data_IF_662437469163
#
_entry.id   IF_662437469163
#
_cell.length_a   1.000
_cell.length_b   1.000
_cell.length_c   1.000
_cell.angle_alpha   90.00
_cell.angle_beta   90.00
_cell.angle_gamma   90.00
#
_symmetry.space_group_name_H-M   'P 1'
#
loop_
_entity.id
_entity.type
_entity.pdbx_description
1 polymer ?
#
# COMPACT_ATOMS: atom_id res chain seq x y z
N UNK A 1 4.71 28.62 -30.64
CA UNK A 1 5.87 28.37 -30.63
C UNK A 1 5.64 26.94 -29.63
N UNK A 2 4.68 25.73 -30.20
CA UNK A 2 4.78 24.88 -29.20
C UNK A 2 6.29 24.40 -28.97
N UNK A 3 7.03 24.67 -27.61
CA UNK A 3 7.88 23.81 -26.85
C UNK A 3 7.02 22.06 -26.95
N UNK A 4 7.94 21.29 -27.45
CA UNK A 4 7.33 20.22 -27.70
C UNK A 4 8.15 19.48 -26.37
N UNK A 5 7.67 19.29 -25.14
CA UNK A 5 8.07 18.58 -24.25
C UNK A 5 8.24 17.40 -25.18
N UNK A 6 9.31 16.91 -25.50
CA UNK A 6 9.09 15.27 -25.78
C UNK A 6 8.78 14.43 -24.78
N UNK A 7 7.53 13.97 -25.24
CA UNK A 7 7.29 12.96 -24.42
C UNK A 7 8.30 11.51 -24.01
N UNK A 8 8.19 11.24 -22.60
CA UNK A 8 9.19 9.96 -22.27
C UNK A 8 8.68 8.99 -23.03
N UNK A 9 9.93 8.10 -23.56
CA UNK A 9 9.94 7.07 -24.29
C UNK A 9 9.05 5.66 -23.18
N UNK A 10 8.34 4.73 -23.58
CA UNK A 10 8.06 3.73 -22.50
C UNK A 10 8.91 3.25 -22.13
N UNK A 11 10.24 2.84 -22.54
CA UNK A 11 11.39 2.60 -21.96
C UNK A 11 11.81 3.25 -20.58
N UNK A 12 11.56 4.63 -20.85
CA UNK A 12 12.08 5.86 -19.92
C UNK A 12 10.79 5.72 -18.53
N UNK A 13 10.11 5.35 -18.97
CA UNK A 13 8.50 5.59 -18.16
C UNK A 13 9.02 4.33 -16.53
N UNK A 14 8.97 5.17 -15.63
CA UNK A 14 9.29 4.65 -14.95
C UNK A 14 7.75 2.94 -14.32
N UNK A 15 6.62 3.28 -14.42
CA UNK A 15 5.27 2.99 -14.49
C UNK A 15 5.25 1.66 -14.90
N UNK A 16 5.89 2.10 -16.56
CA UNK A 16 5.78 0.40 -17.25
C UNK A 16 6.90 -0.59 -17.24
N UNK A 17 8.69 0.13 -16.54
CA UNK A 17 8.88 -0.84 -15.68
C UNK A 17 8.94 -1.44 -14.68
N UNK A 18 8.56 -0.91 -13.48
CA UNK A 18 7.14 -1.52 -12.60
C UNK A 18 6.39 -2.61 -13.25
N UNK A 19 5.42 -2.23 -14.60
CA UNK A 19 4.68 -3.51 -14.74
C UNK A 19 5.59 -4.59 -15.56
N UNK A 20 6.60 -4.45 -15.86
CA UNK A 20 7.65 -4.89 -16.53
C UNK A 20 8.10 -6.16 -15.73
N UNK A 21 8.36 -5.93 -14.22
CA UNK A 21 9.26 -6.71 -13.66
C UNK A 21 8.40 -7.31 -12.85
N UNK A 22 7.09 -6.65 -12.72
CA UNK A 22 5.95 -6.90 -11.61
C UNK A 22 5.44 -8.58 -12.26
N UNK A 23 5.10 -8.08 -13.55
CA UNK A 23 4.69 -9.85 -14.21
C UNK A 23 6.06 -10.82 -14.74
N UNK A 24 7.33 -10.01 -14.99
CA UNK A 24 8.15 -11.12 -14.99
C UNK A 24 8.18 -11.84 -13.67
N UNK A 25 7.82 -11.08 -12.56
CA UNK A 25 7.99 -12.26 -11.28
C UNK A 25 6.96 -13.25 -11.51
N UNK A 26 5.75 -12.38 -11.52
CA UNK A 26 4.67 -13.77 -11.61
C UNK A 26 5.02 -14.71 -12.87
N UNK A 27 5.68 -14.48 -13.82
CA UNK A 27 6.10 -15.26 -14.82
C UNK A 27 7.34 -16.61 -14.15
N UNK A 28 8.19 -15.87 -13.71
CA UNK A 28 9.07 -16.71 -12.70
C UNK A 28 8.64 -17.49 -11.25
N UNK A 29 7.77 -17.25 -11.30
CA UNK A 29 6.54 -17.73 -9.84
C UNK A 29 5.93 -19.05 -10.38
N UNK A 30 5.52 -18.56 -11.67
CA UNK A 30 5.04 -20.03 -12.48
C UNK A 30 5.91 -20.82 -11.97
N UNK A 31 7.25 -20.96 -12.76
CA UNK A 31 8.07 -21.88 -13.66
C UNK A 31 8.44 -22.19 -11.73
N UNK A 32 8.66 -21.86 -11.21
CA UNK A 32 9.22 -22.32 -9.71
C UNK A 32 10.56 -21.59 -9.70
N UNK A 33 10.89 -20.98 -10.51
CA UNK A 33 12.14 -20.47 -10.01
C UNK A 33 12.24 -19.36 -9.43
N UNK A 34 11.97 -18.78 -8.83
CA UNK A 34 11.79 -17.05 -7.70
C UNK A 34 12.33 -17.58 -6.40
N UNK A 35 13.89 -17.16 -6.03
CA UNK A 35 13.79 -17.43 -4.91
C UNK A 35 13.11 -17.23 -3.97
N UNK A 36 13.24 -18.21 -2.42
CA UNK A 36 12.46 -17.91 -1.79
C UNK A 36 13.10 -16.77 -0.99
N UNK A 37 12.49 -16.35 0.15
CA UNK A 37 12.77 -15.27 1.09
C UNK A 37 13.09 -16.24 1.87
N UNK A 38 14.24 -15.29 2.69
CA UNK A 38 14.65 -15.67 3.92
C UNK A 38 13.58 -16.65 5.29
N UNK A 39 13.93 -17.43 5.80
CA UNK A 39 12.84 -18.10 6.42
C UNK A 39 13.35 -17.02 8.19
N UNK A 40 12.48 -16.18 8.61
CA UNK A 40 13.14 -15.87 9.87
C UNK A 40 11.55 -16.08 10.44
N UNK A 41 12.23 -16.52 11.86
CA UNK A 41 11.07 -17.32 12.66
C UNK A 41 10.85 -16.45 13.53
N UNK A 42 9.29 -16.72 14.40
CA UNK A 42 9.09 -15.61 15.77
C UNK A 42 10.03 -16.22 16.58
N UNK A 43 11.00 -15.37 17.00
CA UNK A 43 11.95 -15.33 18.11
C UNK A 43 11.95 -14.51 19.38
N UNK A 44 12.61 -14.76 20.84
CA UNK A 44 12.85 -14.02 21.91
C UNK A 44 14.23 -13.66 21.60
N UNK A 45 14.85 -14.36 21.65
CA UNK A 45 16.51 -14.98 21.79
C UNK A 45 16.78 -14.67 19.90
N UNK A 46 18.06 -13.94 19.85
CA UNK A 46 18.56 -13.47 18.31
C UNK A 46 18.44 -15.07 17.64
N UNK A 47 19.53 -15.88 18.23
CA UNK A 47 19.70 -16.60 17.64
C UNK A 47 18.44 -17.54 16.93
N UNK A 48 17.36 -18.07 17.54
CA UNK A 48 15.86 -18.25 17.50
C UNK A 48 15.37 -17.67 16.24
N UNK A 49 15.93 -16.48 15.83
CA UNK A 49 15.45 -16.17 14.67
C UNK A 49 15.81 -16.95 13.01
N UNK A 50 16.75 -17.61 13.09
CA UNK A 50 17.34 -18.10 12.19
C UNK A 50 17.48 -19.39 12.53
N UNK A 51 15.96 -20.25 12.15
CA UNK A 51 16.42 -22.01 12.42
C UNK A 51 17.17 -22.41 11.67
N UNK A 52 17.34 -21.81 10.15
CA UNK A 52 18.03 -22.49 9.24
C UNK A 52 19.99 -21.97 9.36
N UNK A 53 20.19 -20.84 10.15
CA UNK A 53 21.44 -20.46 10.68
C UNK A 53 22.06 -19.80 9.00
N UNK A 54 23.19 -20.29 8.68
CA UNK A 54 23.86 -19.91 7.57
C UNK A 54 23.51 -19.64 5.98
N UNK A 55 22.46 -20.80 5.82
CA UNK A 55 21.50 -20.90 4.97
C UNK A 55 20.49 -19.44 4.90
N UNK A 56 20.38 -18.91 5.83
CA UNK A 56 19.54 -18.01 5.60
C UNK A 56 20.13 -16.71 5.59
N UNK A 57 20.77 -16.47 5.59
CA UNK A 57 22.24 -15.82 4.95
C UNK A 57 22.04 -15.90 3.57
N UNK A 58 22.52 -16.97 2.89
CA UNK A 58 22.40 -16.93 1.34
C UNK A 58 21.40 -16.78 0.54
N UNK A 59 20.22 -17.34 0.78
CA UNK A 59 18.64 -17.15 0.45
C UNK A 59 18.59 -15.36 0.36
N UNK A 60 19.56 -15.06 1.77
CA UNK A 60 19.04 -13.44 1.72
C UNK A 60 19.77 -12.78 0.62
N UNK A 61 21.32 -13.03 0.54
CA UNK A 61 21.94 -12.53 -0.56
C UNK A 61 21.30 -13.15 -1.61
N UNK A 62 20.99 -14.15 -2.14
CA UNK A 62 20.19 -14.70 -3.50
C UNK A 62 18.96 -13.70 -3.93
N UNK A 63 18.15 -13.49 -2.70
CA UNK A 63 17.28 -12.24 -3.06
C UNK A 63 17.47 -11.29 -3.50
N UNK A 64 18.48 -10.44 -2.63
CA UNK A 64 18.94 -9.19 -2.51
C UNK A 64 19.87 -8.77 -4.03
N UNK A 65 20.60 -9.90 -4.43
CA UNK A 65 20.98 -9.77 -5.84
C UNK A 65 19.80 -10.01 -6.97
N UNK A 66 18.70 -10.88 -7.23
CA UNK A 66 17.69 -10.63 -8.11
C UNK A 66 16.90 -9.33 -7.91
N UNK A 67 16.66 -9.04 -6.89
CA UNK A 67 15.87 -8.29 -6.73
C UNK A 67 16.66 -6.83 -7.48
N UNK A 68 17.88 -6.66 -7.03
CA UNK A 68 18.81 -5.64 -7.19
C UNK A 68 19.13 -5.79 -8.76
N UNK A 69 19.11 -6.92 -9.16
CA UNK A 69 19.17 -7.24 -11.25
C UNK A 69 18.03 -6.61 -11.54
N UNK A 70 16.73 -6.95 -11.15
CA UNK A 70 15.80 -6.80 -11.71
C UNK A 70 15.48 -4.79 -11.66
N UNK A 71 15.79 -4.17 -10.79
CA UNK A 71 15.37 -2.98 -10.55
C UNK A 71 16.38 -1.94 -11.62
N UNK A 72 17.77 -2.97 -11.42
CA UNK A 72 19.27 -2.56 -12.18
C UNK A 72 18.44 -2.30 -13.62
N UNK A 73 18.62 -3.53 -14.36
CA UNK A 73 17.79 -3.31 -15.41
C UNK A 73 16.84 -2.49 -15.84
N UNK A 74 15.82 -2.07 -15.12
CA UNK A 74 14.81 -0.97 -15.28
C UNK A 74 15.64 0.68 -15.00
N UNK A 75 16.83 0.64 -14.08
CA UNK A 75 17.46 1.57 -13.55
C UNK A 75 18.49 1.86 -15.30
N UNK A 76 19.11 0.83 -15.67
CA UNK A 76 19.79 1.12 -17.33
C UNK A 76 18.69 2.00 -17.96
N UNK A 77 17.91 1.84 -18.16
CA UNK A 77 17.20 1.94 -19.27
C UNK A 77 16.16 3.79 -18.52
N UNK A 78 16.11 3.81 -17.99
CA UNK A 78 15.80 4.97 -16.97
C UNK A 78 16.96 5.84 -16.57
N UNK A 79 18.38 5.42 -17.09
CA UNK A 79 19.56 6.36 -17.19
C UNK A 79 19.48 6.75 -15.35
N UNK A 80 19.69 6.02 -14.42
CA UNK A 80 20.17 5.85 -13.17
C UNK A 80 21.75 5.83 -12.93
N UNK A 81 22.15 6.77 -12.20
CA UNK A 81 23.55 6.78 -11.80
C UNK A 81 24.23 5.24 -11.07
N UNK A 82 24.21 3.83 -12.03
CA UNK A 82 24.12 2.68 -11.19
C UNK A 82 25.25 2.62 -10.84
N UNK A 83 26.53 3.44 -10.47
CA UNK A 83 27.63 3.59 -9.78
C UNK A 83 27.44 3.72 -8.43
N UNK A 84 26.30 4.82 -8.48
CA UNK A 84 25.67 5.17 -6.77
C UNK A 84 24.59 4.09 -6.55
N UNK A 85 23.77 3.90 -7.45
CA UNK A 85 22.11 3.26 -7.18
C UNK A 85 22.59 1.81 -6.83
N UNK A 86 23.82 0.92 -7.03
CA UNK A 86 23.77 -0.32 -6.82
C UNK A 86 24.67 -0.72 -4.97
N UNK A 87 25.62 0.43 -4.91
CA UNK A 87 25.75 -0.02 -3.51
C UNK A 87 24.63 0.64 -1.71
N UNK A 88 24.00 2.00 -3.04
CA UNK A 88 22.95 2.24 -2.42
C UNK A 88 21.58 1.18 -1.98
N UNK A 89 21.40 0.81 -2.52
CA UNK A 89 20.62 -0.75 -2.54
C UNK A 89 20.77 -1.55 -1.92
N UNK A 90 22.31 -2.11 -1.94
CA UNK A 90 22.82 -3.02 -1.13
C UNK A 90 22.41 -2.60 0.32
N UNK A 91 22.66 -1.10 0.61
CA UNK A 91 22.18 -0.43 2.10
C UNK A 91 21.16 -0.40 2.35
N UNK A 92 19.95 -0.23 1.49
CA UNK A 92 18.73 0.18 1.74
C UNK A 92 17.71 -1.12 2.05
N UNK A 93 18.38 -2.27 1.58
CA UNK A 93 17.91 -3.81 1.51
C UNK A 93 18.70 -4.20 2.86
N UNK A 94 19.91 -4.26 3.39
CA UNK A 94 20.02 -4.44 4.46
C UNK A 94 19.30 -3.78 5.65
N UNK A 95 18.96 -2.37 5.70
CA UNK A 95 18.41 -1.95 6.51
C UNK A 95 17.03 -2.94 6.25
N UNK A 96 16.31 -2.89 5.15
CA UNK A 96 14.94 -3.43 4.96
C UNK A 96 14.98 -4.99 5.73
N UNK A 97 15.98 -5.81 5.49
CA UNK A 97 16.18 -7.15 6.27
C UNK A 97 16.52 -6.64 7.49
N UNK A 98 17.06 -6.02 8.58
CA UNK A 98 16.73 -5.80 9.59
C UNK A 98 15.57 -5.69 9.95
N UNK A 99 14.27 -4.73 9.42
CA UNK A 99 13.56 -4.29 9.85
C UNK A 99 12.38 -5.60 10.13
N UNK A 100 12.62 -6.27 8.85
CA UNK A 100 12.01 -7.48 9.15
C UNK A 100 11.91 -8.76 9.91
N UNK A 101 13.25 -9.06 10.34
CA UNK A 101 13.85 -9.58 11.36
C UNK A 101 13.53 -9.17 13.08
N UNK A 102 13.75 -7.63 12.98
CA UNK A 102 13.05 -7.08 14.07
C UNK A 102 11.43 -7.38 14.52
N UNK A 103 10.69 -7.06 13.27
CA UNK A 103 9.24 -7.34 13.24
C UNK A 103 8.43 -8.37 13.70
N UNK A 104 9.93 -9.47 13.24
CA UNK A 104 9.15 -11.15 13.74
C UNK A 104 9.55 -11.36 15.65
N UNK A 105 10.15 -10.32 16.68
CA UNK A 105 10.00 -10.63 17.85
C UNK A 105 9.11 -10.64 17.85
N UNK A 106 9.10 -11.53 19.28
CA UNK A 106 7.15 -12.09 19.73
C UNK A 106 6.66 -10.76 20.74
N UNK A 107 7.20 -10.08 20.77
CA UNK A 107 6.92 -9.23 21.83
C UNK A 107 6.16 -7.78 20.42
N UNK A 108 7.01 -7.58 20.01
CA UNK A 108 6.36 -6.55 18.49
C UNK A 108 5.35 -7.11 17.41
N UNK A 109 5.27 -8.56 17.14
CA UNK A 109 4.66 -9.41 16.81
C UNK A 109 3.42 -9.39 17.51
N UNK A 110 3.50 -9.61 18.59
CA UNK A 110 2.04 -9.70 19.38
C UNK A 110 1.52 -8.06 19.94
N UNK A 111 1.67 -7.11 19.51
CA UNK A 111 1.75 -5.78 19.30
C UNK A 111 1.02 -5.53 17.71
N UNK A 112 0.91 -6.52 16.72
CA UNK A 112 0.90 -5.91 15.47
C UNK A 112 1.61 -4.81 14.89
N UNK A 113 2.71 -4.62 15.54
CA UNK A 113 4.00 -3.89 14.76
C UNK A 113 4.63 -4.47 13.92
N UNK A 114 4.50 -4.25 11.95
CA UNK A 114 4.56 -4.92 11.00
C UNK A 114 6.15 -4.16 11.01
N UNK A 115 6.68 -4.45 9.54
CA UNK A 115 7.69 -4.48 9.71
C UNK A 115 7.97 -3.17 8.51
N UNK A 116 6.89 -2.48 8.34
CA UNK A 116 6.41 -1.36 7.46
C UNK A 116 6.84 -0.14 8.46
N UNK A 117 6.48 -0.38 10.22
CA UNK A 117 7.21 1.00 10.51
C UNK A 117 8.29 0.32 10.61
N UNK A 118 9.25 -0.38 11.30
CA UNK A 118 10.50 -0.56 11.55
C UNK A 118 11.06 -0.30 10.26
N UNK A 119 10.63 -0.48 9.04
CA UNK A 119 11.82 0.31 7.92
C UNK A 119 10.99 1.54 7.47
N UNK A 120 10.10 2.01 7.99
CA UNK A 120 10.40 3.87 8.16
C UNK A 120 11.20 4.65 9.11
N UNK A 121 10.93 3.74 10.24
CA UNK A 121 11.61 4.78 11.22
C UNK A 121 12.88 4.51 11.29
N UNK A 122 13.94 3.80 10.87
CA UNK A 122 15.18 3.12 10.48
C UNK A 122 15.59 4.44 9.21
N UNK A 123 14.90 3.94 8.31
CA UNK A 123 14.86 5.38 7.64
C UNK A 123 14.67 6.97 7.85
N UNK A 124 13.73 7.07 8.33
CA UNK A 124 13.66 8.21 9.72
C UNK A 124 15.26 8.91 10.45
N UNK A 125 15.10 7.66 11.21
CA UNK A 125 16.63 7.86 11.92
C UNK A 125 17.86 8.36 10.85
N UNK A 126 18.34 7.53 10.23
CA UNK A 126 19.08 7.83 9.09
C UNK A 126 19.23 9.49 8.54
N UNK A 127 17.60 9.98 8.00
CA UNK A 127 17.56 11.23 7.78
C UNK A 127 17.37 12.23 8.35
N UNK A 128 17.20 12.06 9.34
CA UNK A 128 17.32 13.15 10.83
C UNK A 128 18.42 13.27 11.76
N UNK A 129 19.13 12.22 12.14
CA UNK A 129 19.91 11.98 12.95
C UNK A 129 21.28 12.10 11.67
N UNK A 130 21.20 11.88 10.92
CA UNK A 130 22.65 11.58 9.62
C UNK A 130 22.37 12.44 8.40
N UNK A 131 23.68 12.49 7.76
CA UNK A 131 23.05 13.22 6.45
C UNK A 131 23.18 12.03 5.55
N UNK A 132 22.12 12.08 5.14
CA UNK A 132 21.68 10.85 4.12
C UNK A 132 22.79 11.27 2.96
N UNK A 133 23.71 10.25 2.65
CA UNK A 133 25.00 9.36 1.57
C UNK A 133 24.26 10.12 0.43
N UNK A 134 24.82 9.99 -0.64
CA UNK A 134 24.85 10.17 -2.14
C UNK A 134 24.33 8.87 -2.79
N UNK A 135 24.71 8.01 -2.21
CA UNK A 135 24.57 6.57 -2.37
C UNK A 135 23.20 6.11 -2.32
N UNK A 136 22.73 6.43 -1.02
CA UNK A 136 21.19 5.76 -0.33
C UNK A 136 19.89 6.94 -1.77
N UNK A 137 20.88 8.78 -1.58
CA UNK A 137 19.60 9.06 -2.25
C UNK A 137 19.52 8.68 -3.74
N UNK A 138 20.60 8.08 -4.34
CA UNK A 138 20.66 7.29 -5.59
C UNK A 138 19.74 5.97 -5.66
N UNK A 139 19.94 5.47 -4.97
CA UNK A 139 18.92 3.98 -4.78
C UNK A 139 17.43 4.22 -3.96
N UNK A 140 16.99 5.42 -2.80
CA UNK A 140 15.54 5.49 -2.13
C UNK A 140 14.76 5.84 -3.69
N UNK A 141 14.57 4.85 -4.28
CA UNK A 141 13.21 4.66 -5.61
C UNK A 141 12.47 4.69 -5.09
N UNK A 142 11.68 5.42 -4.06
CA UNK A 142 10.43 5.14 -3.49
C UNK A 142 9.27 4.67 -4.01
N UNK A 143 8.83 5.61 -5.42
CA UNK A 143 7.77 5.12 -6.33
C UNK A 143 8.42 3.82 -7.06
N UNK A 144 9.60 3.60 -7.32
CA UNK A 144 9.58 2.38 -8.64
C UNK A 144 9.14 1.14 -7.67
N UNK A 145 9.67 1.16 -6.30
CA UNK A 145 9.34 -0.44 -5.86
C UNK A 145 8.27 0.11 -4.91
N UNK A 146 7.86 0.69 -4.73
CA UNK A 146 6.00 0.90 -4.61
C UNK A 146 4.87 0.44 -5.23
N UNK A 147 5.33 0.74 -6.59
CA UNK A 147 4.78 0.25 -8.22
C UNK A 147 5.15 -1.32 -8.45
N UNK A 148 6.24 -1.71 -8.23
CA UNK A 148 6.48 -3.11 -8.62
C UNK A 148 5.62 -4.08 -7.64
N UNK A 149 5.94 -3.26 -6.26
CA UNK A 149 5.29 -4.02 -5.34
C UNK A 149 3.56 -4.32 -5.60
N UNK A 150 3.12 -2.86 -6.15
CA UNK A 150 1.78 -3.19 -6.14
C UNK A 150 1.30 -4.14 -7.69
N UNK A 151 2.21 -4.11 -8.35
CA UNK A 151 2.14 -5.01 -9.73
C UNK A 151 1.52 -6.26 -9.06
N UNK A 152 2.70 -6.86 -8.12
CA UNK A 152 2.45 -8.08 -7.40
C UNK A 152 1.67 -7.88 -6.17
N UNK A 153 1.24 -7.03 -5.94
CA UNK A 153 0.04 -6.94 -5.20
C UNK A 153 -1.12 -7.36 -5.86
N UNK A 154 -1.51 -7.12 -7.37
CA UNK A 154 -2.42 -7.37 -8.38
C UNK A 154 -2.69 -9.55 -8.45
N UNK A 155 -1.77 -9.81 -7.91
CA UNK A 155 -1.36 -11.39 -8.24
C UNK A 155 -2.14 -11.60 -6.60
N UNK A 156 -1.95 -11.38 -5.61
CA UNK A 156 -2.26 -11.52 -4.51
C UNK A 156 -4.36 -11.09 -4.21
N UNK A 157 -4.64 -10.07 -4.96
CA UNK A 157 -5.96 -9.70 -4.70
C UNK A 157 -6.79 -10.84 -5.97
N UNK A 158 -7.78 -11.74 -5.11
CA UNK A 158 -7.68 -12.50 -5.98
C UNK A 158 -9.61 -12.22 -6.33
N UNK A 159 -9.74 -12.11 -7.61
CA UNK A 159 -11.24 -11.11 -7.79
C UNK A 159 -12.28 -12.17 -6.91
N UNK A 160 -12.12 -13.53 -7.06
CA UNK A 160 -12.75 -14.95 -5.81
C UNK A 160 -12.79 -14.51 -5.06
N UNK A 161 -11.81 -13.76 -3.89
CA UNK A 161 -12.28 -13.38 -3.08
C UNK A 161 -13.34 -12.19 -2.73
N UNK A 162 -13.01 -11.15 -3.63
CA UNK A 162 -14.18 -10.12 -3.71
C UNK A 162 -15.82 -10.73 -4.19
N UNK A 163 -15.42 -11.16 -5.10
CA UNK A 163 -16.98 -11.98 -5.18
C UNK A 163 -17.53 -13.15 -4.03
N UNK A 164 -16.77 -13.88 -3.44
CA UNK A 164 -17.26 -14.19 -1.75
C UNK A 164 -17.41 -13.23 -0.82
N UNK A 165 -17.12 -11.79 -1.00
CA UNK A 165 -16.88 -11.26 -0.15
C UNK A 165 -18.50 -10.48 -0.22
N UNK A 166 -19.14 -11.07 -1.13
CA UNK A 166 -20.98 -10.96 -1.75
C UNK A 166 -21.27 -9.13 -2.05
N UNK A 167 -22.42 -9.21 -2.24
CA UNK A 167 -22.88 -7.85 -2.48
C UNK A 167 -22.12 -6.51 -0.94
N UNK A 168 -22.38 -7.29 0.17
CA UNK A 168 -21.69 -6.63 1.01
C UNK A 168 -20.83 -6.17 1.46
N UNK A 169 -19.82 -6.67 1.16
CA UNK A 169 -18.64 -6.14 1.61
C UNK A 169 -18.27 -4.64 0.35
N UNK A 170 -18.65 -5.48 -1.07
CA UNK A 170 -18.77 -4.50 -1.93
C UNK A 170 -19.16 -3.21 -1.95
N UNK A 171 -20.67 -3.33 -1.41
CA UNK A 171 -21.86 -2.19 -0.68
C UNK A 171 -20.76 -1.02 0.09
N UNK A 172 -20.15 -2.13 1.56
CA UNK A 172 -19.34 -0.90 2.46
C UNK A 172 -18.28 -0.22 1.58
N UNK A 173 -17.36 -1.05 0.79
CA UNK A 173 -16.48 0.05 0.18
C UNK A 173 -16.82 0.82 -0.38
N UNK A 174 -17.84 1.13 -1.51
CA UNK A 174 -17.94 1.99 -2.30
C UNK A 174 -18.67 3.21 -1.74
N UNK A 175 -19.76 2.59 -0.77
CA UNK A 175 -20.44 3.69 0.69
C UNK A 175 -19.97 4.63 1.48
N UNK A 176 -18.39 3.75 1.83
CA UNK A 176 -17.42 4.79 2.60
C UNK A 176 -16.75 5.40 1.87
N UNK A 177 -16.08 4.88 0.91
CA UNK A 177 -15.05 5.37 -0.19
C UNK A 177 -15.76 6.61 -0.53
N UNK A 178 -17.11 6.47 -1.15
CA UNK A 178 -17.41 7.93 -1.48
C UNK A 178 -17.48 8.96 -0.65
N UNK A 179 -18.42 8.86 0.02
CA UNK A 179 -18.69 9.79 1.47
C UNK A 179 -16.61 9.95 2.23
N UNK A 180 -16.54 9.19 2.17
CA UNK A 180 -15.46 9.38 3.35
C UNK A 180 -13.83 10.37 2.02
N UNK A 181 -14.24 10.04 0.66
CA UNK A 181 -13.51 11.16 -0.45
C UNK A 181 -14.04 12.34 -0.34
N UNK A 182 -15.27 12.47 -0.42
CA UNK A 182 -15.78 14.20 -0.68
C UNK A 182 -16.04 14.75 0.72
N UNK A 183 -16.12 14.26 1.99
CA UNK A 183 -15.76 14.96 2.93
C UNK A 183 -14.14 15.28 3.29
N UNK A 184 -13.49 14.38 3.41
CA UNK A 184 -12.09 14.40 3.14
C UNK A 184 -11.44 15.94 2.60
N UNK A 185 -12.21 15.51 0.95
CA UNK A 185 -11.46 16.57 -0.03
C UNK A 185 -12.20 18.09 0.64
N UNK A 186 -13.75 18.36 1.09
CA UNK A 186 -14.15 19.39 1.56
C UNK A 186 -13.24 19.84 2.93
N UNK A 187 -13.46 19.08 3.69
CA UNK A 187 -11.89 19.52 4.56
C UNK A 187 -10.92 20.23 4.43
N UNK A 188 -10.11 19.14 3.57
CA UNK A 188 -8.97 19.45 3.60
C UNK A 188 -9.01 21.06 2.58
N UNK A 189 -10.25 21.43 1.59
CA UNK A 189 -10.39 22.53 1.29
C UNK A 189 -10.84 23.96 1.98
N UNK A 190 -11.38 23.43 3.58
CA UNK A 190 -12.25 24.86 3.93
C UNK A 190 -10.53 24.77 4.84
N UNK A 191 -9.24 23.48 5.04
CA UNK A 191 -8.36 24.04 5.73
C UNK A 191 -6.93 24.83 4.94
N UNK A 192 -7.93 25.18 3.54
CA UNK A 192 -6.74 25.74 2.57
C UNK A 192 -5.52 24.61 1.72
N UNK A 193 -5.70 23.57 2.25
CA UNK A 193 -5.20 22.98 1.26
C UNK A 193 -5.07 22.69 -0.21
N UNK A 194 -4.69 22.60 -1.16
CA UNK A 194 -4.36 23.02 -2.45
C UNK A 194 -5.17 21.83 -3.14
N UNK A 195 -5.80 22.39 -4.00
CA UNK A 195 -6.75 21.24 -4.84
C UNK A 195 -6.19 19.92 -5.18
N UNK A 196 -5.20 19.64 -5.28
CA UNK A 196 -3.99 18.93 -5.91
C UNK A 196 -4.02 18.09 -4.86
N UNK A 197 -3.64 18.37 -3.84
CA UNK A 197 -3.39 17.89 -2.78
C UNK A 197 -4.02 17.31 -1.43
N UNK A 198 -5.55 18.42 -1.61
CA UNK A 198 -6.87 17.87 -1.02
C UNK A 198 -7.18 16.43 -1.45
N UNK A 199 -7.13 16.11 -3.32
CA UNK A 199 -7.66 15.07 -3.48
C UNK A 199 -6.59 13.73 -3.12
N UNK A 200 -5.32 13.80 -2.84
CA UNK A 200 -4.70 13.21 -3.00
C UNK A 200 -4.62 12.70 -1.00
N UNK A 201 -5.12 13.66 -0.34
CA UNK A 201 -5.11 13.18 1.12
C UNK A 201 -6.65 12.39 0.89
N UNK A 202 -8.16 12.81 0.35
CA UNK A 202 -8.53 12.18 0.18
C UNK A 202 -8.73 10.69 -0.16
N UNK A 203 -8.00 10.75 -1.14
CA UNK A 203 -7.74 9.28 -2.23
C UNK A 203 -6.87 8.33 -0.59
N UNK A 204 -6.23 9.26 -0.01
CA UNK A 204 -5.48 8.23 0.94
C UNK A 204 -6.18 7.57 1.83
N UNK A 205 -7.07 8.86 2.44
CA UNK A 205 -8.33 8.05 3.21
C UNK A 205 -9.48 7.34 3.36
N UNK A 206 -10.09 7.95 2.12
CA UNK A 206 -11.20 6.82 1.42
C UNK A 206 -10.59 5.86 1.16
N UNK A 207 -9.27 4.99 0.87
CA UNK A 207 -9.39 3.77 -0.18
C UNK A 207 -8.59 2.74 1.19
N UNK A 208 -6.92 3.20 1.00
CA UNK A 208 -5.65 2.18 1.10
C UNK A 208 -4.70 3.05 1.60
N UNK A 209 -5.23 4.16 1.65
CA UNK A 209 -3.59 4.90 2.29
C UNK A 209 -2.79 5.06 1.61
N UNK A 210 -1.52 4.32 1.75
CA UNK A 210 -0.04 4.46 0.54
C UNK A 210 -0.44 4.06 -0.81
N UNK A 211 -0.95 3.31 -1.05
CA UNK A 211 -0.98 2.87 -2.64
C UNK A 211 -1.91 3.89 -3.02
N UNK A 212 -3.03 4.13 -2.78
CA UNK A 212 -4.02 5.59 -3.15
C UNK A 212 -3.30 6.43 -3.30
N UNK A 213 -2.73 7.22 -2.09
CA UNK A 213 -1.91 8.19 -2.46
C UNK A 213 -0.95 8.11 -3.59
N UNK A 214 -0.17 7.52 -3.92
CA UNK A 214 0.65 7.47 -5.16
C UNK A 214 0.14 7.21 -6.48
N UNK A 215 -1.21 6.58 -6.24
CA UNK A 215 -1.87 6.26 -7.40
C UNK A 215 -2.80 7.80 -7.97
N UNK A 216 -3.15 8.76 -7.23
CA UNK A 216 -3.71 10.12 -7.06
C UNK A 216 -2.49 11.01 -7.26
N UNK A 217 -1.29 10.83 -6.79
CA UNK A 217 -0.33 11.45 -6.89
C UNK A 217 0.15 11.39 -8.60
N UNK A 218 0.41 10.15 -8.98
CA UNK A 218 0.43 9.95 -10.64
C UNK A 218 -0.81 10.59 -11.48
N UNK A 219 -1.71 10.31 -10.96
CA UNK A 219 -3.14 10.47 -11.55
C UNK A 219 -3.34 11.88 -12.06
N UNK A 220 -2.83 12.82 -10.88
CA UNK A 220 -3.52 14.11 -10.82
C UNK A 220 -1.95 14.86 -11.28
N UNK A 221 -0.93 14.30 -11.50
CA UNK A 221 0.50 15.35 -11.48
C UNK A 221 0.69 15.78 -9.85
N UNK A 222 0.85 15.29 -8.86
CA UNK A 222 0.89 15.89 -7.75
C UNK A 222 2.10 16.00 -7.42
N UNK A 223 3.07 17.26 -6.48
CA UNK A 223 4.21 17.29 -6.18
C UNK A 223 4.69 16.02 -5.42
N UNK A 224 5.80 15.37 -5.39
CA UNK A 224 6.26 13.97 -5.14
C UNK A 224 6.43 14.35 -3.86
N UNK A 225 6.85 15.63 -3.31
CA UNK A 225 7.16 16.27 -1.88
C UNK A 225 5.48 15.62 -0.87
N UNK A 226 4.57 15.69 -1.81
CA UNK A 226 3.50 15.85 -0.81
C UNK A 226 2.97 14.62 -0.82
N UNK A 227 3.35 14.09 -2.15
CA UNK A 227 2.83 12.71 -1.89
C UNK A 227 3.86 11.40 -1.48
N UNK A 228 5.15 11.44 -0.90
CA UNK A 228 5.81 11.51 0.25
C UNK A 228 5.59 11.88 1.66
N UNK A 229 5.48 12.71 1.92
CA UNK A 229 4.47 13.62 2.83
C UNK A 229 3.00 12.56 3.41
N UNK A 230 2.07 12.48 2.48
CA UNK A 230 1.42 11.98 2.38
C UNK A 230 1.29 10.10 3.07
N UNK A 231 1.99 9.33 2.46
CA UNK A 231 2.64 8.29 2.46
C UNK A 231 3.15 8.33 4.11
N UNK A 232 4.02 9.07 4.73
CA UNK A 232 4.50 9.13 5.71
C UNK A 232 3.58 8.97 6.84
N UNK A 233 2.97 10.41 6.62
CA UNK A 233 1.83 10.43 7.52
C UNK A 233 0.84 10.01 7.51
N UNK A 234 -0.08 8.68 6.57
CA UNK A 234 -0.97 7.80 6.96
C UNK A 234 -0.17 6.30 7.43
N UNK A 235 1.23 6.18 7.18
CA UNK A 235 1.73 5.37 8.13
C UNK A 235 1.72 5.76 9.47
N UNK A 236 1.61 7.19 10.04
CA UNK A 236 2.33 7.38 11.83
C UNK A 236 0.76 7.17 11.96
N UNK A 237 -0.71 7.54 11.47
CA UNK A 237 -1.83 7.48 11.63
C UNK A 237 -2.55 6.08 11.74
N UNK A 238 -1.94 4.95 10.81
CA UNK A 238 -2.58 3.53 11.01
C UNK A 238 -1.80 3.45 12.33
N UNK A 239 -0.12 3.37 12.95
CA UNK A 239 -0.18 2.54 14.00
C UNK A 239 -0.95 3.34 15.15
N UNK A 240 -1.05 4.22 15.01
CA UNK A 240 -2.42 4.99 16.15
C UNK A 240 -3.75 4.37 16.66
N UNK A 241 -3.93 4.03 14.69
CA UNK A 241 -5.66 3.21 14.79
C UNK A 241 -5.12 2.13 15.01
N UNK A 242 -4.43 1.32 14.48
CA UNK A 242 -4.16 -0.26 15.14
C UNK A 242 -4.29 0.01 16.60
N UNK A 243 -3.23 0.78 17.70
CA UNK A 243 -3.34 0.65 18.93
C UNK A 243 -4.93 1.07 19.37
N UNK A 244 -5.64 2.07 19.47
CA UNK A 244 -6.20 2.79 19.57
C UNK A 244 -7.82 2.43 19.20
N UNK A 245 -7.97 1.75 18.08
CA UNK A 245 -9.75 0.85 17.45
C UNK A 245 -9.80 -0.61 17.82
N UNK A 246 -8.72 -1.42 18.17
CA UNK A 246 -9.73 -2.26 18.64
C UNK A 246 -9.28 -2.64 20.00
N UNK A 247 -8.65 -1.80 21.21
CA UNK A 247 -9.44 -1.66 22.46
C UNK A 247 -11.19 -0.96 22.56
N UNK A 248 -11.36 0.36 21.85
CA UNK A 248 -12.94 0.72 21.45
C UNK A 248 -13.81 -0.13 20.46
N UNK A 249 -13.38 -1.23 19.68
CA UNK A 249 -14.25 -2.05 19.42
C UNK A 249 -14.45 -2.93 20.67
N UNK A 250 -14.42 -3.81 21.97
CA UNK A 250 -13.74 -4.38 22.77
C UNK A 250 -14.35 -3.49 23.66
N UNK A 251 -14.64 -2.26 24.16
CA UNK A 251 -15.19 -1.62 24.99
C UNK A 251 -16.63 -1.12 24.62
N UNK A 252 -16.53 -1.29 23.36
CA UNK A 252 -17.90 -1.15 22.46
C UNK A 252 -18.97 -2.76 22.62
N UNK A 253 -18.34 -3.77 23.07
CA UNK A 253 -18.63 -5.19 23.02
C UNK A 253 -19.08 -5.35 21.67
N UNK A 254 -18.90 -4.94 20.45
CA UNK A 254 -18.77 -5.04 18.94
C UNK A 254 -18.92 -6.87 18.78
N UNK A 255 -19.93 -7.52 17.90
CA UNK A 255 -19.65 -8.13 17.29
C UNK A 255 -18.55 -8.34 16.46
N UNK A 256 -17.59 -9.90 16.20
CA UNK A 256 -16.59 -9.60 15.97
C UNK A 256 -16.48 -9.39 14.41
N UNK A 257 -17.42 -9.80 13.60
CA UNK A 257 -17.24 -9.83 12.17
C UNK A 257 -17.59 -7.87 12.24
N UNK A 258 -18.86 -7.32 12.84
CA UNK A 258 -19.15 -5.99 12.41
C UNK A 258 -17.52 -4.91 13.05
N UNK A 259 -16.72 -5.57 14.17
CA UNK A 259 -15.81 -5.14 14.45
C UNK A 259 -14.53 -5.40 13.33
N UNK A 260 -14.84 -6.30 12.66
CA UNK A 260 -13.15 -6.58 11.87
C UNK A 260 -13.77 -5.60 10.43
N UNK A 261 -14.83 -5.81 10.25
CA UNK A 261 -15.58 -4.85 9.06
C UNK A 261 -15.41 -3.29 9.04
N UNK A 262 -15.11 -2.98 10.65
CA UNK A 262 -15.15 -1.46 10.52
C UNK A 262 -13.84 -1.38 10.82
N UNK A 263 -12.90 -1.93 11.67
CA UNK A 263 -11.00 -1.91 11.33
C UNK A 263 -10.67 -1.69 9.80
N UNK A 264 -11.09 -2.91 8.95
CA UNK A 264 -11.40 -2.94 8.00
C UNK A 264 -11.42 -1.78 7.01
N UNK A 265 -12.45 -0.97 7.27
CA UNK A 265 -12.71 0.28 6.59
C UNK A 265 -12.19 1.33 7.13
N UNK A 266 -11.64 1.57 7.67
CA UNK A 266 -10.68 2.24 8.60
C UNK A 266 -9.17 2.30 8.39
N UNK A 267 -8.59 1.43 8.82
CA UNK A 267 -7.41 1.28 8.77
C UNK A 267 -6.56 1.36 7.68
N UNK A 268 -5.61 2.28 7.26
CA UNK A 268 -5.57 2.37 5.68
C UNK A 268 -4.41 1.60 5.45
N UNK A 269 -4.38 0.42 6.19
CA UNK A 269 -2.46 -0.78 5.46
C UNK A 269 -3.27 -2.07 5.86
N UNK A 270 -3.03 -2.67 4.89
CA UNK A 270 -3.44 -3.82 4.70
C UNK A 270 -2.80 -5.00 5.84
N UNK A 271 -1.90 -4.70 6.09
CA UNK A 271 -0.79 -5.53 6.62
C UNK A 271 -1.35 -5.45 8.07
N UNK A 272 -1.45 -3.95 8.67
CA UNK A 272 -1.87 -3.46 9.69
C UNK A 272 -3.39 -4.11 10.55
N UNK A 273 -4.46 -3.75 9.14
CA UNK A 273 -5.62 -4.18 9.86
C UNK A 273 -5.93 -5.45 9.63
N UNK A 274 -5.14 -6.45 9.22
CA UNK A 274 -5.34 -8.14 9.71
C UNK A 274 -4.40 -8.41 11.27
N UNK A 275 -3.54 -7.60 11.18
CA UNK A 275 -3.11 -7.19 13.33
C UNK A 275 -3.80 -7.07 13.52
N UNK A 276 -4.33 -5.73 13.45
CA UNK A 276 -5.54 -5.30 13.93
C UNK A 276 -6.65 -6.02 14.37
N UNK A 277 -6.96 -7.27 13.50
CA UNK A 277 -8.31 -7.56 13.67
C UNK A 277 -7.68 -9.04 14.80
N UNK A 278 -6.93 -9.70 14.49
CA UNK A 278 -6.03 -10.67 15.03
C UNK A 278 -6.14 -10.59 16.64
N UNK A 279 -5.77 -8.58 17.10
CA UNK A 279 -5.89 -8.57 18.68
C UNK A 279 -7.70 -8.51 18.85
N UNK A 280 -8.69 -8.68 18.33
CA UNK A 280 -10.11 -9.26 18.45
C UNK A 280 -10.04 -10.65 19.12
N UNK A 281 -11.17 -10.73 20.04
CA UNK A 281 -11.40 -11.91 20.71
C UNK A 281 -13.04 -12.37 20.60
N UNK A 282 -12.84 -13.78 20.25
CA UNK A 282 -14.26 -14.49 20.12
C UNK A 282 -15.08 -14.26 21.61
N UNK A 283 -16.11 -14.79 21.67
CA UNK A 283 -16.74 -14.97 23.23
C UNK A 283 -15.68 -16.25 23.97
N UNK A 284 -15.44 -16.96 23.45
CA UNK A 284 -13.90 -17.95 24.16
C UNK A 284 -12.57 -17.31 24.53
N UNK A 285 -12.27 -16.49 23.93
CA UNK A 285 -11.46 -15.42 24.73
C UNK A 285 -10.19 -15.98 23.51
N UNK A 286 -10.70 -16.31 22.52
CA UNK A 286 -9.55 -16.63 21.45
C UNK A 286 -9.56 -15.81 20.00
N UNK A 287 -8.42 -16.06 19.30
CA UNK A 287 -8.63 -14.59 18.32
C UNK A 287 -9.35 -15.05 17.20
N UNK A 288 -10.43 -14.10 16.99
CA UNK A 288 -11.71 -14.12 16.03
C UNK A 288 -11.12 -14.24 14.73
N UNK A 289 -11.54 -15.54 13.95
CA UNK A 289 -11.46 -15.26 12.93
C UNK A 289 -12.24 -14.76 11.85
N UNK A 290 -13.58 -14.42 12.45
CA UNK A 290 -14.34 -13.59 11.45
C UNK A 290 -14.10 -12.17 11.87
N UNK A 291 -13.83 -11.84 12.87
CA UNK A 291 -12.82 -10.41 12.86
C UNK A 291 -11.36 -10.43 11.63
N UNK A 292 -10.96 -10.94 11.28
CA UNK A 292 -9.59 -10.75 10.49
C UNK A 292 -10.62 -11.19 9.09
N UNK A 293 -11.08 -11.96 8.91
CA UNK A 293 -11.58 -12.47 7.85
C UNK A 293 -12.42 -11.09 7.28
N UNK A 294 -13.55 -10.62 7.81
CA UNK A 294 -14.07 -8.89 7.42
C UNK A 294 -13.20 -8.12 7.60
N UNK A 295 -12.66 -8.10 8.67
CA UNK A 295 -10.92 -6.60 7.88
C UNK A 295 -10.42 -7.13 7.02
N UNK A 296 -9.80 -7.83 6.40
CA UNK A 296 -9.40 -8.64 4.98
C UNK A 296 -10.35 -8.04 3.77
N UNK A 297 -11.55 -9.34 4.15
CA UNK A 297 -12.45 -8.81 2.66
C UNK A 297 -12.65 -7.40 2.94
N UNK A 298 -13.34 -6.29 3.49
CA UNK A 298 -13.50 -5.22 3.60
C UNK A 298 -12.07 -4.39 2.76
N UNK A 299 -11.34 -4.47 3.47
CA UNK A 299 -9.94 -3.85 2.56
C UNK A 299 -9.75 -3.90 1.41
N UNK A 300 -9.83 -5.03 1.42
CA UNK A 300 -9.44 -5.65 -0.29
C UNK A 300 -10.44 -5.30 -1.00
N UNK A 301 -11.88 -5.33 -1.06
CA UNK A 301 -12.98 -4.65 -2.17
C UNK A 301 -12.49 -3.58 -1.51
N UNK A 302 -12.03 -2.52 -1.01
CA UNK A 302 -11.69 -1.08 -1.08
C UNK A 302 -10.31 -1.28 -1.93
N UNK A 303 -9.26 -2.05 -1.81
CA UNK A 303 -8.17 -1.72 -2.69
C UNK A 303 -8.28 -2.27 -4.36
N UNK A 304 -9.52 -2.69 -4.28
CA UNK A 304 -10.00 -3.00 -5.59
C UNK A 304 -10.58 -1.75 -6.75
N UNK A 305 -11.11 -1.50 -5.96
CA UNK A 305 -11.33 0.25 -6.31
C UNK A 305 -10.12 1.32 -6.93
N UNK A 306 -8.84 1.12 -6.58
CA UNK A 306 -8.31 2.07 -6.77
C UNK A 306 -7.96 2.31 -8.19
N UNK A 307 -8.01 1.29 -8.87
CA UNK A 307 -8.04 1.38 -10.39
C UNK A 307 -8.65 2.21 -11.10
N UNK A 308 -10.30 1.75 -10.60
CA UNK A 308 -11.35 2.84 -10.75
C UNK A 308 -11.36 4.45 -10.77
N UNK A 309 -10.86 4.59 -9.24
CA UNK A 309 -10.55 6.16 -8.51
C UNK A 309 -9.37 6.80 -9.68
N UNK A 310 -8.48 6.08 -9.70
CA UNK A 310 -7.08 6.55 -10.61
C UNK A 310 -7.53 7.40 -11.84
N UNK A 311 -8.73 6.40 -12.63
CA UNK A 311 -8.80 6.90 -13.45
C UNK A 311 -9.89 7.99 -13.68
N UNK A 312 -10.65 7.91 -13.00
CA UNK A 312 -11.30 9.10 -12.18
C UNK A 312 -10.83 10.15 -12.12
N UNK A 313 -9.82 10.38 -11.16
CA UNK A 313 -8.98 11.52 -10.78
C UNK A 313 -8.36 12.20 -12.29
N UNK A 314 -7.77 10.91 -13.05
CA UNK A 314 -6.76 11.90 -14.44
C UNK A 314 -7.73 12.13 -15.43
N UNK A 315 -9.05 11.67 -15.66
CA UNK A 315 -10.19 12.74 -15.80
C UNK A 315 -10.57 13.65 -15.30
N UNK A 316 -10.78 13.83 -14.36
CA UNK A 316 -11.19 15.11 -13.49
C UNK A 316 -9.64 16.10 -13.43
N UNK A 317 -8.61 15.91 -13.22
CA UNK A 317 -7.60 16.85 -13.21
C UNK A 317 -7.35 17.29 -14.76
N UNK A 318 -7.31 16.51 -16.13
CA UNK A 318 -7.31 17.18 -17.44
C UNK A 318 -8.66 17.73 -17.50
N UNK A 319 -9.39 17.52 -17.20
CA UNK A 319 -10.99 18.36 -17.08
C UNK A 319 -11.16 19.88 -16.53
N UNK A 320 -10.65 20.06 -15.21
CA UNK A 320 -10.86 20.57 -14.64
C UNK A 320 -9.35 21.60 -13.55
N UNK A 321 -8.42 20.95 -13.28
CA UNK A 321 -7.08 21.11 -12.84
C UNK A 321 -6.36 22.31 -13.94
N UNK A 322 -6.24 21.98 -15.12
CA UNK A 322 -5.88 22.20 -16.21
C UNK A 322 -6.33 23.34 -17.30
N UNK A 323 -7.85 22.86 -17.07
CA UNK A 323 -8.57 24.18 -18.07
C UNK A 323 -7.97 25.62 -18.12
N UNK A 324 -7.26 25.89 -19.31
CA UNK A 324 -7.25 27.37 -19.28
C UNK A 324 -8.32 27.73 -20.29
N UNK A 325 -8.61 29.02 -20.01
CA UNK A 325 -9.88 29.22 -20.57
C UNK A 325 -9.61 29.18 -22.03
N UNK A 326 -10.36 29.02 -23.31
CA UNK A 326 -10.45 29.02 -24.23
C UNK A 326 -9.46 27.83 -25.04
N UNK A 327 -8.82 26.69 -24.53
CA UNK A 327 -8.20 25.72 -24.56
C UNK A 327 -8.91 24.19 -25.15
N UNK A 328 -8.95 23.43 -26.37
CA UNK A 328 -9.33 23.03 -26.75
C UNK A 328 -9.97 21.54 -25.49
N UNK A 329 -11.00 20.68 -25.84
CA UNK A 329 -11.02 19.93 -24.70
C UNK A 329 -10.16 18.48 -25.07
N UNK A 330 -9.50 18.24 -23.63
CA UNK A 330 -8.34 17.39 -23.16
C UNK A 330 -8.21 16.22 -24.01
N UNK A 331 -7.31 15.66 -25.07
CA UNK A 331 -7.46 14.50 -26.02
C UNK A 331 -7.69 12.91 -24.92
N UNK A 332 -8.13 11.78 -25.40
CA UNK A 332 -8.61 10.71 -24.90
C UNK A 332 -6.67 10.66 -24.63
N UNK A 333 -6.06 10.91 -25.32
CA UNK A 333 -4.58 10.53 -24.95
C UNK A 333 -3.89 11.06 -24.08
N UNK A 334 -4.57 12.60 -23.78
CA UNK A 334 -3.67 13.32 -22.64
C UNK A 334 -4.62 11.79 -21.34
N UNK A 335 -5.75 12.09 -21.50
CA UNK A 335 -6.06 10.90 -19.83
C UNK A 335 -4.90 9.61 -20.32
N UNK A 336 -4.71 9.17 -21.37
CA UNK A 336 -4.04 7.72 -21.29
C UNK A 336 -3.02 8.13 -20.67
N UNK A 337 -1.99 9.38 -21.17
CA UNK A 337 -0.29 9.33 -20.43
C UNK A 337 -0.32 9.54 -18.56
N UNK A 338 -1.44 10.24 -18.47
CA UNK A 338 -1.56 10.91 -16.65
C UNK A 338 -1.90 9.13 -16.40
N UNK A 339 -3.01 8.88 -16.82
CA UNK A 339 -3.06 7.46 -15.83
C UNK A 339 -2.07 6.39 -15.40
N UNK A 340 -1.90 6.44 -14.50
CA UNK A 340 -0.51 5.25 -13.85
C UNK A 340 -0.70 3.93 -14.56
N UNK A 341 0.66 3.88 -15.13
CA UNK A 341 0.52 2.75 -15.92
C UNK A 341 0.68 1.09 -14.78
N UNK A 342 1.92 1.47 -13.95
CA UNK A 342 1.29 0.56 -12.85
C UNK A 342 -0.40 -0.19 -12.00
N UNK A 343 -0.78 0.82 -11.70
CA UNK A 343 -2.20 0.39 -11.76
C UNK A 343 -3.20 -0.27 -12.70
N UNK A 344 -2.85 -0.05 -13.94
CA UNK A 344 -3.58 -1.35 -14.86
C UNK A 344 -2.14 -2.03 -15.30
N UNK A 345 -1.31 -2.71 -14.78
CA UNK A 345 -0.08 -3.55 -14.72
C UNK A 345 -0.75 -4.50 -13.11
N UNK A 346 -1.02 -3.72 -12.07
CA UNK A 346 -2.03 -4.36 -10.85
C UNK A 346 -3.33 -4.88 -11.32
N UNK A 347 -4.11 -4.45 -12.26
CA UNK A 347 -5.45 -4.59 -12.82
C UNK A 347 -5.52 -5.74 -13.54
N UNK A 348 -4.57 -6.03 -14.74
CA UNK A 348 -4.55 -7.04 -15.68
C UNK A 348 -3.59 -8.27 -14.65
N UNK A 349 -2.68 -7.88 -13.56
CA UNK A 349 -2.60 -8.90 -12.89
C UNK A 349 -3.24 -9.65 -12.12
N UNK A 350 -4.73 -9.21 -10.98
CA UNK A 350 -5.45 -9.43 -10.86
C UNK A 350 -6.51 -10.68 -11.65
N UNK A 351 -6.61 -10.14 -12.83
CA UNK A 351 -7.29 -10.81 -13.61
C UNK A 351 -7.24 -11.93 -14.14
N UNK A 352 -5.30 -11.90 -14.38
CA UNK A 352 -5.00 -12.91 -14.80
C UNK A 352 -4.96 -14.20 -13.98
N UNK A 353 -4.88 -13.58 -12.80
CA UNK A 353 -4.35 -14.52 -11.84
C UNK A 353 -5.97 -15.62 -11.57
N UNK A 354 -7.22 -14.30 -11.32
CA UNK A 354 -8.33 -14.81 -11.11
C UNK A 354 -9.15 -15.28 -12.35
N UNK A 355 -9.05 -15.51 -13.08
CA UNK A 355 -9.79 -16.04 -14.55
C UNK A 355 -9.12 -16.64 -14.97
N UNK A 356 -7.19 -16.63 -15.46
CA UNK A 356 -6.56 -17.74 -16.22
C UNK A 356 -5.95 -18.59 -15.44
N UNK A 357 -5.04 -18.06 -14.62
CA UNK A 357 -3.94 -19.38 -13.58
C UNK A 357 -4.89 -20.23 -12.92
N UNK A 358 -6.09 -19.34 -12.07
CA UNK A 358 -6.90 -20.38 -11.02
C UNK A 358 -7.68 -21.82 -11.68
N UNK A 359 -8.25 -21.42 -12.97
CA UNK A 359 -8.65 -21.96 -13.61
C UNK A 359 -7.74 -23.16 -14.22
N UNK A 360 -6.82 -22.42 -15.01
CA UNK A 360 -6.08 -23.52 -15.65
C UNK A 360 -5.21 -24.66 -15.20
N UNK A 361 -4.40 -23.85 -13.69
CA UNK A 361 -3.21 -24.63 -13.03
C UNK A 361 -3.92 -24.87 -11.86
N UNK A 362 -5.04 -24.74 -11.55
CA UNK A 362 -5.83 -25.17 -9.96
C UNK A 362 -5.45 -24.75 -9.21
N UNK A 363 -6.05 -24.60 -8.11
CA UNK A 363 -6.27 -24.00 -6.66
C UNK A 363 -4.88 -24.10 -6.43
N UNK A 364 -4.28 -24.95 -6.38
CA UNK A 364 -2.90 -25.16 -5.31
C UNK A 364 -1.67 -24.47 -6.35
N UNK A 365 -1.64 -24.76 -7.21
CA UNK A 365 -0.45 -24.14 -8.25
C UNK A 365 -0.89 -22.33 -8.11
N UNK A 366 -2.35 -21.87 -8.27
CA UNK A 366 -2.56 -20.28 -8.32
C UNK A 366 -1.99 -19.54 -7.20
N UNK A 367 -2.12 -20.70 -5.40
CA UNK A 367 -2.11 -19.94 -4.31
C UNK A 367 -0.32 -20.33 -4.36
N UNK A 368 0.64 -21.03 -4.99
CA UNK A 368 1.53 -21.03 -5.34
C UNK A 368 2.30 -19.35 -5.87
N UNK A 369 1.91 -19.00 -7.06
CA UNK A 369 2.09 -18.17 -7.12
C UNK A 369 1.92 -16.52 -6.63
N UNK A 370 0.42 -16.91 -6.10
CA UNK A 370 0.21 -15.68 -5.40
C UNK A 370 0.84 -15.29 -3.98
N UNK A 371 1.27 -16.71 -3.41
CA UNK A 371 2.48 -16.63 -2.19
C UNK A 371 3.88 -16.26 -2.56
N UNK A 372 4.49 -15.94 -4.08
CA UNK A 372 5.44 -15.83 -4.23
C UNK A 372 5.11 -14.15 -4.55
N UNK A 373 4.10 -13.90 -4.92
CA UNK A 373 3.96 -12.54 -5.71
C UNK A 373 4.20 -11.65 -4.20
N UNK A 374 3.15 -12.25 -2.90
CA UNK A 374 3.09 -11.37 -1.65
C UNK A 374 4.41 -11.09 -1.25
N UNK A 375 5.44 -12.09 -1.23
CA UNK A 375 6.54 -12.54 -1.13
C UNK A 375 7.47 -11.47 -1.67
N UNK A 376 7.65 -11.23 -2.62
CA UNK A 376 7.99 -9.88 -3.47
C UNK A 376 7.47 -8.93 -3.18
N UNK A 377 6.02 -8.32 -3.10
CA UNK A 377 5.62 -7.66 -2.79
C UNK A 377 6.04 -6.38 -1.52
N UNK A 378 5.70 -7.78 -0.33
CA UNK A 378 6.65 -7.27 0.69
C UNK A 378 7.71 -6.60 1.14
N UNK A 379 8.74 -7.45 0.31
CA UNK A 379 10.36 -6.82 0.03
C UNK A 379 9.82 -5.70 -0.73
N UNK A 380 9.71 -5.36 -2.07
CA UNK A 380 9.52 -3.90 -2.38
C UNK A 380 8.82 -2.68 -1.38
N UNK A 381 7.31 -3.46 -0.98
CA UNK A 381 6.89 -2.58 0.03
C UNK A 381 8.09 -2.04 1.18
N UNK A 382 8.81 -2.70 1.86
CA UNK A 382 9.92 -2.57 2.94
C UNK A 382 10.98 -1.81 1.85
N UNK A 383 11.51 -2.15 0.83
CA UNK A 383 12.57 -1.30 0.72
C UNK A 383 11.93 0.13 0.36
N UNK A 384 10.75 0.28 0.04
CA UNK A 384 10.11 1.74 -0.27
C UNK A 384 10.07 1.96 1.11
N UNK A 385 9.77 1.84 2.03
CA UNK A 385 9.21 2.72 3.03
C UNK A 385 10.19 2.73 3.89
N UNK A 386 11.76 2.10 3.60
CA UNK A 386 13.23 2.53 3.89
C UNK A 386 13.57 4.00 3.40
N UNK A 387 12.96 3.87 1.58
CA UNK A 387 13.24 4.68 1.11
C UNK A 387 12.58 6.17 1.36
N UNK A 388 11.16 5.78 1.64
CA UNK A 388 10.33 7.13 2.04
C UNK A 388 10.99 7.73 3.24
N UNK A 389 11.34 6.98 4.40
CA UNK A 389 12.13 7.22 5.77
C UNK A 389 12.92 8.48 5.49
N UNK A 390 13.74 7.54 4.56
CA UNK A 390 15.20 8.10 3.81
C UNK A 390 15.34 9.45 3.82
N UNK A 391 13.63 10.01 2.43
CA UNK A 391 13.28 11.01 2.10
C UNK A 391 12.83 12.24 3.03
N UNK A 392 12.24 11.41 4.07
CA UNK A 392 11.07 12.03 5.16
C UNK A 392 12.27 12.90 6.21
N UNK A 393 12.32 14.05 6.57
CA UNK A 393 12.16 14.72 7.89
C UNK A 393 11.10 15.19 8.20
N UNK A 394 11.10 14.74 9.74
CA UNK A 394 10.05 15.34 10.70
C UNK A 394 10.02 16.47 10.60
N UNK A 395 10.66 17.52 10.59
CA UNK A 395 10.29 19.09 10.56
C UNK A 395 10.14 19.17 9.17
N UNK A 396 10.11 19.06 8.25
CA UNK A 396 8.69 19.13 6.86
C UNK A 396 8.25 17.87 6.84
N UNK A 397 7.42 17.19 7.93
CA UNK A 397 6.51 16.46 8.20
C UNK A 397 5.41 17.24 9.41
N UNK A 398 5.65 18.27 9.86
CA UNK A 398 5.35 19.29 10.64
C UNK A 398 4.95 20.27 10.06
N UNK A 399 5.85 21.10 9.19
CA UNK A 399 6.15 22.07 8.79
C UNK A 399 5.05 22.29 7.03
N UNK A 400 5.15 20.80 6.45
CA UNK A 400 4.43 21.18 5.13
C UNK A 400 3.45 21.72 5.44
N UNK A 401 2.38 22.38 4.35
CA UNK A 401 1.24 23.19 5.06
C UNK A 401 0.89 23.88 6.23
N UNK A 402 2.34 24.69 6.88
CA UNK A 402 1.80 24.43 8.21
C UNK A 402 1.03 24.07 9.15
N UNK A 403 1.42 22.67 9.10
CA UNK A 403 0.72 21.38 9.78
C UNK A 403 -0.77 21.36 9.07
N UNK A 404 -1.63 22.22 8.76
CA UNK A 404 -2.95 22.22 8.27
C UNK A 404 -3.32 20.92 7.80
N UNK A 405 -2.21 20.50 6.81
CA UNK A 405 -2.89 19.01 5.97
C UNK A 405 -3.17 17.71 7.27
N UNK A 406 -2.07 17.95 8.09
CA UNK A 406 -2.00 16.88 8.91
C UNK A 406 -3.04 17.12 10.27
N UNK A 407 -3.62 17.68 10.16
CA UNK A 407 -4.64 18.28 11.36
C UNK A 407 -6.00 17.98 10.66
N UNK A 408 -6.08 18.16 8.91
CA UNK A 408 -7.40 18.00 7.97
C UNK A 408 -7.75 16.24 7.66
N UNK A 409 -6.20 16.22 7.79
CA UNK A 409 -6.27 14.53 7.56
C UNK A 409 -6.99 13.48 8.66
N UNK A 410 -6.28 14.12 9.84
CA UNK A 410 -7.04 13.72 11.40
C UNK A 410 -8.39 13.76 11.60
N UNK A 411 -8.82 15.11 11.43
CA UNK A 411 -10.39 15.31 11.62
C UNK A 411 -10.84 14.40 10.51
N UNK A 412 -10.73 14.21 9.24
CA UNK A 412 -10.84 13.31 8.37
C UNK A 412 -11.62 12.08 8.57
N UNK A 413 -9.70 12.14 9.38
CA UNK A 413 -9.92 10.32 9.58
C UNK A 413 -10.81 9.88 10.94
N UNK A 414 -10.82 10.70 11.47
CA UNK A 414 -12.07 10.83 12.77
C UNK A 414 -13.91 10.66 12.51
N UNK A 415 -13.96 11.26 11.32
CA UNK A 415 -14.95 11.37 10.59
C UNK A 415 -15.45 10.02 9.82
N UNK A 416 -13.95 9.45 9.04
CA UNK A 416 -14.43 8.16 8.40
C UNK A 416 -14.83 6.85 9.23
N UNK A 417 -13.74 7.12 10.56
CA UNK A 417 -14.05 5.64 11.77
C UNK A 417 -15.62 6.24 12.01
N UNK A 418 -16.07 6.97 12.43
CA UNK A 418 -17.56 7.30 12.76
C UNK A 418 -18.40 7.00 11.39
N UNK A 419 -18.24 7.57 10.46
CA UNK A 419 -19.37 7.00 9.24
C UNK A 419 -18.94 5.73 9.01
N UNK A 420 -17.90 5.15 9.15
CA UNK A 420 -18.10 3.67 8.92
C UNK A 420 -18.21 2.59 9.65
N UNK A 421 -18.18 3.49 11.29
CA UNK A 421 -18.39 2.62 11.90
C UNK A 421 -20.15 2.80 11.92
N UNK A 422 -21.17 3.53 11.45
CA UNK A 422 -22.56 3.63 11.13
C UNK A 422 -22.61 2.48 9.93
N UNK A 423 -21.73 2.87 8.67
CA UNK A 423 -21.74 1.77 7.15
C UNK A 423 -21.64 0.27 7.97
N UNK A 424 -20.54 0.15 8.55
CA UNK A 424 -20.39 -1.28 9.03
C UNK A 424 -21.79 -1.83 10.43
N UNK A 425 -22.47 -1.06 10.76
CA UNK A 425 -23.58 -1.23 11.74
C UNK A 425 -24.57 -1.83 10.88
N UNK A 426 -24.98 -1.14 9.87
CA UNK A 426 -26.19 -1.31 8.98
C UNK A 426 -26.10 -2.79 8.04
N UNK A 427 -24.43 -3.05 7.64
CA UNK A 427 -24.19 -4.26 6.85
C UNK A 427 -23.72 -5.32 7.67
N UNK A 428 -22.94 -5.47 8.93
CA UNK A 428 -22.70 -6.35 9.27
C UNK A 428 -22.57 -6.99 10.31
N UNK A 429 -24.02 -5.99 11.59
CA UNK A 429 -24.48 -6.25 12.67
C UNK A 429 -25.21 -7.26 12.36
N UNK A 430 -25.56 -7.80 11.81
CA UNK A 430 -27.37 -8.75 11.41
C UNK A 430 -28.07 -8.23 12.11
N UNK A 431 -28.57 -7.34 12.11
CA UNK A 431 -29.37 -6.19 12.35
C UNK A 431 -30.26 -6.33 10.79
N UNK A 432 -29.65 -5.85 9.55
CA UNK A 432 -30.94 -5.34 8.51
C UNK A 432 -30.31 -6.59 7.27
N UNK A 433 -29.20 -6.91 7.49
CA UNK A 433 -28.59 -8.03 6.45
C UNK A 433 -27.82 -9.08 6.83
N UNK A 434 -27.87 -9.76 6.50
CA UNK A 434 -26.85 -11.34 7.16
C UNK A 434 -26.06 -11.30 6.27
N UNK A 435 -24.64 -11.13 7.38
CA UNK A 435 -23.26 -10.63 7.36
C UNK A 435 -23.04 -11.83 6.28
N UNK A 436 -21.64 -11.89 5.54
CA UNK A 436 -20.98 -12.48 4.79
C UNK A 436 -20.51 -13.24 5.67
N UNK A 437 -19.69 -12.98 6.39
CA UNK A 437 -19.19 -13.76 7.71
C UNK A 437 -19.51 -13.66 9.01
N UNK A 438 -20.09 -14.70 9.80
CA UNK A 438 -21.13 -14.88 10.97
C UNK A 438 -19.85 -15.00 11.58
N UNK A 439 -20.05 -14.57 12.85
CA UNK A 439 -19.62 -13.98 14.49
C UNK A 439 -19.51 -15.50 14.56
N UNK A 440 -18.30 -15.68 15.50
CA UNK A 440 -17.33 -16.63 15.65
C UNK A 440 -17.67 -16.59 17.03
#
# INVERSE_FOLDING_TARGET
MSNGNKRPSVFQNEDWWACFIGWFILLLALIGWLPSPPKIATWTSLGAAFPKGASTLGTTIYLCITMGVLTFIGGIFMKYDLKRYIPGFIVIFAITFIAMVISKQAFFKKWGISYVLFALIFGLIISNFFKVPKILKAAGQTEFFIKIGLVCMGATIMFSVVLKAGAIGVAQAILVATVVWFGTYWICRKFEVSERFSSIIATANSICGVSATIAAGGAIQGDPKEVSYMVAWVLVCAVVLILVMPPIALWLNLPTQWAGAWLGGVIDNTGAVIAAGEVLRNAQGEASKAAVSAAAMVKMAQNVMIGLVAFLLAIWATMSLERKEGAEKPSFMEVWYRFPKFVLGFMVASLVVSFIFEPALGNKAAKGIAKAAKNYRSWYFALCFVAIGLETNFKELVTVGGGRPAIAYWISQAANAVWTLFISWILWSGTFFTPAILPD
#
